data_IF_990060881914
#
_entry.id   IF_990060881914
#
_cell.length_a   1.000
_cell.length_b   1.000
_cell.length_c   1.000
_cell.angle_alpha   90.00
_cell.angle_beta   90.00
_cell.angle_gamma   90.00
#
_symmetry.space_group_name_H-M   'P 1'
#
loop_
_entity.id
_entity.type
_entity.pdbx_description
1 polymer ?
#
# COMPACT_ATOMS: atom_id res chain seq x y z
N UNK A 1 16.91 16.80 -18.05
CA UNK A 1 16.19 15.30 -16.92
C UNK A 1 15.06 16.76 -16.48
N UNK A 2 13.83 16.52 -17.13
CA UNK A 2 12.78 17.35 -16.42
C UNK A 2 12.08 16.06 -15.35
N UNK A 3 12.13 16.93 -14.60
CA UNK A 3 11.23 16.36 -12.62
C UNK A 3 10.20 16.88 -13.02
N UNK A 4 9.07 16.01 -13.35
CA UNK A 4 7.72 15.49 -12.82
C UNK A 4 7.18 15.65 -11.96
N UNK A 5 6.97 17.25 -11.32
CA UNK A 5 6.74 17.58 -10.02
C UNK A 5 5.41 17.00 -9.82
N UNK A 6 5.37 15.43 -9.22
CA UNK A 6 3.57 15.62 -9.04
C UNK A 6 3.17 16.31 -7.75
N UNK A 7 3.15 17.06 -7.87
CA UNK A 7 2.07 17.80 -6.82
C UNK A 7 1.03 17.34 -6.48
N UNK A 8 0.94 16.76 -4.90
CA UNK A 8 -0.29 15.82 -4.73
C UNK A 8 -0.63 17.27 -3.50
N UNK A 9 -1.27 18.08 -4.00
CA UNK A 9 -2.16 18.89 -3.05
C UNK A 9 -3.38 18.33 -2.56
N UNK A 10 -2.49 17.98 -0.82
CA UNK A 10 -4.32 16.84 -0.53
C UNK A 10 -4.14 15.56 -0.81
N UNK A 11 -3.39 14.22 -0.56
CA UNK A 11 -3.41 13.10 -1.23
C UNK A 11 -4.84 12.09 -0.69
N UNK A 12 -5.36 12.36 -1.52
CA UNK A 12 -6.59 11.74 -2.07
C UNK A 12 -5.80 10.40 -2.94
N UNK A 13 -5.26 9.35 -1.90
CA UNK A 13 -4.92 8.22 -2.63
C UNK A 13 -5.81 7.04 -2.54
N UNK A 14 -6.48 6.41 -3.41
CA UNK A 14 -6.93 5.05 -3.60
C UNK A 14 -6.64 3.90 -4.36
N UNK A 15 -7.11 2.95 -3.81
CA UNK A 15 -6.25 1.65 -4.68
C UNK A 15 -7.85 1.19 -5.40
N UNK A 16 -7.69 1.35 -6.62
CA UNK A 16 -8.75 0.82 -8.02
C UNK A 16 -7.87 -0.82 -8.28
N UNK A 17 -9.24 -1.91 -7.60
CA UNK A 17 -9.38 -3.09 -7.90
C UNK A 17 -9.16 -3.33 -9.49
N UNK A 18 -9.88 -2.58 -9.93
CA UNK A 18 -10.07 -3.31 -12.04
C UNK A 18 -8.50 -2.76 -12.55
N UNK A 19 -7.60 -1.74 -11.79
CA UNK A 19 -6.12 -1.75 -12.71
C UNK A 19 -4.93 -2.17 -12.07
N UNK A 20 -5.65 -2.92 -10.71
CA UNK A 20 -4.86 -3.06 -9.66
C UNK A 20 -3.64 -2.38 -9.53
N UNK A 21 -4.37 -0.95 -9.14
CA UNK A 21 -2.98 0.21 -8.70
C UNK A 21 -3.66 0.78 -7.96
N UNK A 22 -2.83 1.16 -7.10
CA UNK A 22 -2.84 2.49 -6.54
C UNK A 22 -3.06 3.96 -7.16
N UNK A 23 -4.16 4.67 -7.18
CA UNK A 23 -4.13 5.75 -8.21
C UNK A 23 -4.18 6.96 -7.42
N UNK A 24 -3.98 8.22 -7.86
CA UNK A 24 -4.14 9.02 -6.82
C UNK A 24 -4.51 10.52 -7.89
N UNK A 25 -4.65 11.32 -7.35
CA UNK A 25 -5.24 13.04 -7.96
C UNK A 25 -3.72 13.71 -8.16
N UNK A 26 -3.12 13.76 -9.44
CA UNK A 26 -2.70 14.83 -9.93
C UNK A 26 -2.22 15.91 -11.34
N UNK A 27 -2.34 16.99 -10.91
CA UNK A 27 -2.38 17.83 -11.93
C UNK A 27 -0.89 18.27 -13.12
N UNK A 28 -0.83 17.36 -13.74
CA UNK A 28 0.47 17.69 -15.03
C UNK A 28 0.16 18.52 -15.70
N UNK A 29 1.38 19.53 -16.07
CA UNK A 29 1.97 20.62 -16.60
C UNK A 29 1.85 19.78 -18.67
N UNK A 30 1.34 20.11 -19.28
CA UNK A 30 1.52 20.08 -20.90
C UNK A 30 3.07 20.56 -21.06
N UNK A 31 4.21 19.79 -21.36
CA UNK A 31 5.85 20.27 -21.29
C UNK A 31 5.93 21.19 -22.13
N UNK A 32 5.59 21.06 -23.69
CA UNK A 32 6.14 22.12 -24.54
C UNK A 32 5.48 23.86 -24.45
N UNK A 33 4.19 23.74 -23.83
CA UNK A 33 3.68 25.23 -23.34
C UNK A 33 3.67 25.58 -21.59
N UNK A 34 3.89 24.74 -20.73
CA UNK A 34 4.25 24.60 -19.21
C UNK A 34 2.41 25.21 -19.00
N UNK A 35 1.54 24.42 -19.50
CA UNK A 35 -0.06 24.75 -19.78
C UNK A 35 -0.39 24.19 -18.23
N UNK A 36 -1.30 24.45 -17.18
CA UNK A 36 -1.34 23.33 -16.05
C UNK A 36 -2.70 22.95 -17.01
N UNK A 37 -2.84 21.88 -16.77
CA UNK A 37 -4.06 20.86 -17.34
C UNK A 37 -4.89 20.64 -15.62
N UNK A 38 -5.94 20.55 -15.89
CA UNK A 38 -7.08 19.54 -15.08
C UNK A 38 -6.42 18.31 -13.94
N UNK A 39 -6.78 18.46 -12.82
CA UNK A 39 -6.35 17.00 -12.30
C UNK A 39 -6.86 15.81 -12.92
N UNK A 40 -6.01 14.99 -13.12
CA UNK A 40 -6.84 14.17 -13.30
C UNK A 40 -6.20 12.41 -12.22
N UNK A 41 -6.69 11.53 -12.29
CA UNK A 41 -6.52 10.12 -11.56
C UNK A 41 -5.56 9.43 -12.48
N UNK A 42 -4.55 9.53 -12.17
CA UNK A 42 -3.48 8.40 -12.47
C UNK A 42 -2.48 7.44 -11.38
N UNK A 43 -2.07 6.84 -11.97
CA UNK A 43 -1.09 5.74 -10.99
C UNK A 43 -0.20 6.22 -10.47
N UNK A 44 -0.01 6.08 -9.20
CA UNK A 44 1.07 6.74 -8.31
C UNK A 44 2.94 6.01 -8.74
N UNK A 45 3.71 6.63 -9.37
CA UNK A 45 4.61 5.77 -9.69
C UNK A 45 5.43 5.32 -8.91
N UNK A 46 5.97 3.93 -9.18
CA UNK A 46 6.51 3.37 -8.69
C UNK A 46 8.40 3.43 -9.05
N UNK A 47 9.03 3.71 -8.00
CA UNK A 47 10.38 4.07 -8.45
C UNK A 47 11.42 2.76 -7.86
N UNK A 48 11.57 1.86 -8.79
CA UNK A 48 12.41 0.66 -8.38
C UNK A 48 14.08 0.81 -8.58
N UNK A 49 14.80 -0.32 -7.82
CA UNK A 49 16.12 -0.48 -8.03
C UNK A 49 16.91 0.67 -7.43
N UNK A 50 18.27 0.43 -8.47
CA UNK A 50 19.34 1.72 -8.04
C UNK A 50 18.55 2.89 -7.80
N UNK A 51 18.05 3.66 -8.65
CA UNK A 51 17.49 4.90 -8.23
C UNK A 51 16.72 5.33 -7.32
N UNK A 52 16.28 4.09 -6.33
CA UNK A 52 15.71 4.48 -5.43
C UNK A 52 16.43 4.95 -3.83
N UNK A 53 17.67 4.71 -4.09
CA UNK A 53 19.21 5.59 -3.08
C UNK A 53 18.87 7.18 -3.76
N UNK A 54 19.07 7.09 -5.13
CA UNK A 54 19.09 8.61 -4.91
C UNK A 54 17.78 9.63 -5.10
N UNK A 55 16.67 8.96 -4.65
CA UNK A 55 15.31 9.68 -4.39
C UNK A 55 15.63 10.99 -3.59
N UNK A 56 14.31 11.91 -4.22
CA UNK A 56 14.92 13.61 -3.28
C UNK A 56 13.90 13.06 -2.08
N UNK A 57 13.51 13.75 -1.30
CA UNK A 57 12.68 13.39 0.57
C UNK A 57 11.62 13.71 -0.30
N UNK A 58 10.71 14.15 -1.35
CA UNK A 58 9.13 13.92 -1.76
C UNK A 58 9.03 13.17 -2.45
N UNK A 59 9.86 12.37 -3.60
CA UNK A 59 9.70 10.91 -4.18
C UNK A 59 9.79 9.66 -2.81
N UNK A 60 10.60 9.62 -1.85
CA UNK A 60 10.64 8.69 -1.05
C UNK A 60 9.36 9.21 -0.09
N UNK A 61 8.69 9.98 0.32
CA UNK A 61 7.62 10.16 0.98
C UNK A 61 6.24 9.83 0.28
N UNK A 62 6.23 10.11 -1.20
CA UNK A 62 5.41 9.51 -2.63
C UNK A 62 5.14 7.79 -2.45
N UNK A 63 6.58 7.40 -2.49
CA UNK A 63 6.57 5.90 -2.35
C UNK A 63 5.54 5.27 -1.16
N UNK A 64 6.36 6.23 -0.01
CA UNK A 64 5.63 5.85 1.39
C UNK A 64 4.00 5.90 1.23
N UNK A 65 3.72 6.80 0.95
CA UNK A 65 2.36 7.10 0.68
C UNK A 65 1.54 5.76 -0.15
N UNK A 66 2.43 5.37 -1.17
CA UNK A 66 2.18 4.44 -2.27
C UNK A 66 1.83 3.22 -1.35
N UNK A 67 2.71 2.41 -0.49
CA UNK A 67 2.68 1.48 -0.12
C UNK A 67 1.59 1.24 1.37
N UNK A 68 1.64 2.74 1.69
CA UNK A 68 0.64 3.02 3.01
C UNK A 68 -0.74 2.88 2.21
N UNK A 69 -0.86 3.08 1.27
CA UNK A 69 -2.19 3.34 0.26
C UNK A 69 -3.12 1.80 -0.05
N UNK A 70 -1.47 1.22 -0.54
CA UNK A 70 -1.91 -0.55 -0.80
C UNK A 70 -1.90 -1.27 0.24
N UNK A 71 -1.47 -0.89 1.34
CA UNK A 71 -1.60 -1.88 2.87
C UNK A 71 -2.62 -1.60 3.42
N UNK A 72 -3.67 -0.41 3.15
CA UNK A 72 -4.83 -0.23 3.66
C UNK A 72 -6.22 -0.89 2.71
N UNK A 73 -6.07 -0.94 1.13
CA UNK A 73 -6.60 -2.11 0.43
C UNK A 73 -6.56 -3.06 0.82
N UNK A 74 -4.91 -3.49 1.57
CA UNK A 74 -5.45 -4.84 1.53
C UNK A 74 -5.98 -5.07 2.96
N UNK A 75 -6.38 -4.70 4.35
CA UNK A 75 -6.57 -4.21 5.06
C UNK A 75 -8.14 -4.16 5.19
N UNK A 76 -8.49 -3.31 4.45
CA UNK A 76 -10.01 -3.13 3.54
C UNK A 76 -10.56 -4.73 3.16
N UNK A 77 -9.69 -5.34 2.99
CA UNK A 77 -9.81 -6.57 1.71
C UNK A 77 -10.31 -6.05 0.08
N UNK A 78 -10.11 -4.60 0.00
CA UNK A 78 -10.25 -4.48 -1.51
C UNK A 78 -9.22 -4.99 -2.38
N UNK A 79 -7.60 -5.14 -1.81
CA UNK A 79 -6.89 -6.15 -2.81
C UNK A 79 -6.69 -7.52 -3.07
N UNK A 80 -7.36 -7.80 -1.23
CA UNK A 80 -7.66 -9.26 -1.18
C UNK A 80 -9.17 -9.39 -0.46
N UNK A 81 -10.31 -9.92 -1.18
CA UNK A 81 -11.68 -10.39 -0.69
C UNK A 81 -11.87 -11.16 0.74
N UNK A 82 -11.09 -11.72 0.96
CA UNK A 82 -10.95 -13.15 1.46
C UNK A 82 -10.32 -11.99 2.91
N UNK A 83 -9.44 -11.82 2.92
CA UNK A 83 -9.43 -10.69 4.54
C UNK A 83 -9.99 -9.58 4.69
N UNK A 84 -11.30 -9.50 3.99
CA UNK A 84 -12.44 -8.88 4.91
C UNK A 84 -13.59 -9.43 5.95
N UNK A 85 -12.95 -10.58 6.18
CA UNK A 85 -13.63 -11.11 7.22
C UNK A 85 -12.77 -10.68 8.78
N UNK A 86 -11.56 -10.73 8.59
CA UNK A 86 -10.66 -9.94 9.54
C UNK A 86 -11.25 -8.77 10.15
N UNK A 87 -11.48 -8.03 9.69
CA UNK A 87 -11.64 -6.46 9.54
C UNK A 87 -12.04 -5.91 11.01
N UNK A 88 -13.48 -6.75 11.36
CA UNK A 88 -13.49 -6.37 12.88
C UNK A 88 -12.52 -6.32 14.32
N UNK A 89 -11.78 -7.54 13.97
CA UNK A 89 -11.01 -8.47 14.60
C UNK A 89 -9.75 -7.23 14.69
N UNK A 90 -8.93 -6.36 13.73
CA UNK A 90 -8.12 -5.65 13.82
C UNK A 90 -8.08 -4.72 14.64
N UNK A 91 -6.35 -4.12 15.04
CA UNK A 91 -6.51 -2.81 15.71
C UNK A 91 -6.28 -1.82 15.45
N UNK A 92 -6.63 -1.76 14.03
CA UNK A 92 -6.31 -0.11 13.23
C UNK A 92 -6.93 -0.48 11.92
N UNK A 93 -7.74 0.73 11.82
CA UNK A 93 -8.56 0.82 10.63
C UNK A 93 -7.93 0.98 9.03
N UNK A 94 -8.30 0.84 8.23
CA UNK A 94 -7.92 1.09 7.05
C UNK A 94 -7.67 2.49 6.77
N UNK A 95 -8.33 3.31 6.83
CA UNK A 95 -8.15 4.79 7.04
C UNK A 95 -7.03 5.09 8.53
N UNK A 96 -6.47 4.11 9.38
CA UNK A 96 -5.13 4.31 10.37
C UNK A 96 -4.17 3.66 9.38
N UNK A 97 -4.12 2.84 8.44
CA UNK A 97 -2.93 2.81 7.66
C UNK A 97 -2.44 3.82 6.93
N UNK A 98 -2.89 4.92 6.33
CA UNK A 98 -2.70 5.79 5.83
C UNK A 98 -1.52 6.94 6.88
N UNK A 99 -1.40 6.90 7.75
CA UNK A 99 -0.22 7.19 8.42
C UNK A 99 0.81 6.63 8.44
N UNK A 100 0.83 5.34 7.70
CA UNK A 100 2.23 4.21 7.03
C UNK A 100 3.50 4.63 8.22
N UNK A 101 4.36 4.71 8.10
CA UNK A 101 5.41 5.22 8.76
C UNK A 101 5.64 5.98 10.10
N UNK A 102 4.51 6.85 10.27
CA UNK A 102 4.28 7.89 11.02
C UNK A 102 2.89 7.13 12.41
N UNK A 103 2.60 6.05 11.85
CA UNK A 103 2.03 5.61 12.89
C UNK A 103 2.45 4.80 14.05
N UNK A 104 1.45 5.75 15.06
CA UNK A 104 1.69 5.04 16.89
C UNK A 104 1.70 3.95 16.79
N UNK A 105 1.12 2.88 16.07
CA UNK A 105 1.33 1.58 16.16
C UNK A 105 1.93 0.81 15.30
N UNK A 106 3.42 -0.25 16.04
CA UNK A 106 4.56 -0.94 15.83
C UNK A 106 4.11 -1.85 14.46
N UNK A 107 3.09 -2.56 14.86
CA UNK A 107 2.31 -3.30 13.90
C UNK A 107 2.19 -2.90 12.29
N UNK A 108 1.31 -2.18 12.21
CA UNK A 108 1.66 -1.04 10.85
C UNK A 108 2.60 -0.57 10.21
N UNK A 109 3.44 0.07 11.11
CA UNK A 109 4.63 0.44 10.52
C UNK A 109 5.63 -1.14 10.42
N UNK A 110 5.70 -1.65 10.71
CA UNK A 110 6.36 -3.22 10.37
C UNK A 110 5.47 -3.83 8.85
N UNK A 111 4.39 -3.80 8.70
CA UNK A 111 2.98 -3.83 7.71
C UNK A 111 3.97 -3.33 6.53
N UNK A 112 3.62 -2.25 6.82
CA UNK A 112 3.90 -1.12 5.21
C UNK A 112 5.57 -1.18 5.00
N UNK A 113 6.11 -1.06 5.94
CA UNK A 113 7.59 -1.55 5.50
C UNK A 113 8.67 -2.97 5.34
N UNK A 114 7.44 -3.71 5.33
CA UNK A 114 7.61 -5.15 4.70
C UNK A 114 6.88 -5.38 3.45
N UNK A 115 5.74 -4.50 3.06
CA UNK A 115 5.78 -4.26 1.71
C UNK A 115 6.10 -3.45 0.81
N UNK A 116 6.83 -2.44 1.29
CA UNK A 116 8.05 -1.26 0.95
C UNK A 116 9.52 -2.01 0.45
N UNK A 117 9.45 -3.20 1.18
CA UNK A 117 11.15 -3.57 1.52
C UNK A 117 11.42 -4.82 0.12
N UNK A 118 9.95 -5.18 0.23
CA UNK A 118 9.67 -6.43 -1.15
C UNK A 118 9.30 -6.16 -2.06
N UNK A 119 8.87 -4.41 -2.33
CA UNK A 119 8.14 -3.30 -3.62
C UNK A 119 7.10 -3.81 -4.05
N UNK A 120 6.13 -4.48 -2.53
CA UNK A 120 4.93 -4.84 -3.08
C UNK A 120 3.94 -4.03 -3.44
N UNK A 121 2.96 -3.79 -4.37
CA UNK A 121 2.06 -2.74 -4.21
C UNK A 121 0.81 -2.84 -5.10
N UNK A 122 1.19 -3.95 -5.39
CA UNK A 122 -0.03 -4.70 -6.58
C UNK A 122 -1.10 -6.16 -5.53
N UNK A 123 -1.92 -6.57 -6.20
CA UNK A 123 -2.61 -7.84 -6.03
C UNK A 123 -2.03 -8.75 -6.70
N UNK A 124 -1.62 -8.42 -8.09
CA UNK A 124 -0.95 -9.16 -8.48
C UNK A 124 0.54 -9.76 -8.38
N UNK A 125 1.30 -8.31 -7.72
CA UNK A 125 2.58 -8.93 -7.34
C UNK A 125 2.77 -9.66 -5.90
N UNK A 126 1.54 -9.71 -5.15
CA UNK A 126 1.38 -10.02 -4.15
C UNK A 126 1.01 -11.68 -4.00
N UNK A 127 0.40 -11.77 -5.22
CA UNK A 127 -0.17 -13.12 -5.58
C UNK A 127 1.27 -14.09 -5.87
N UNK A 128 2.00 -12.87 -6.99
CA UNK A 128 3.44 -13.77 -7.05
C UNK A 128 4.28 -14.05 -6.09
N UNK A 129 4.33 -13.16 -5.20
CA UNK A 129 5.07 -13.62 -4.08
C UNK A 129 4.42 -14.75 -3.44
N UNK A 130 2.98 -14.51 -2.98
CA UNK A 130 2.46 -16.14 -2.33
C UNK A 130 3.09 -17.58 -3.05
N UNK A 131 2.95 -17.76 -4.30
CA UNK A 131 3.16 -18.33 -4.82
C UNK A 131 4.70 -19.11 -4.24
N UNK A 132 5.71 -17.97 -4.33
CA UNK A 132 6.80 -18.69 -3.63
C UNK A 132 6.81 -18.81 -2.30
N UNK A 133 6.56 -17.81 -1.71
CA UNK A 133 6.58 -17.66 -0.10
C UNK A 133 5.10 -17.93 0.28
N UNK A 134 4.28 -18.80 0.80
CA UNK A 134 2.83 -18.77 0.53
C UNK A 134 2.98 -18.30 2.00
N UNK A 135 3.92 -18.19 3.06
CA UNK A 135 3.86 -17.46 4.94
C UNK A 135 4.22 -15.74 4.50
N UNK A 136 4.64 -15.42 3.36
CA UNK A 136 4.99 -13.67 3.96
C UNK A 136 3.91 -12.82 3.74
N UNK A 137 3.96 -12.28 4.59
CA UNK A 137 2.87 -11.28 5.26
C UNK A 137 1.88 -11.59 6.32
N UNK A 138 2.27 -12.90 6.61
CA UNK A 138 1.58 -12.74 7.61
C UNK A 138 1.52 -13.17 8.89
N UNK A 139 3.01 -13.06 9.55
CA UNK A 139 3.44 -12.51 11.30
C UNK A 139 2.81 -11.14 11.13
N UNK A 140 3.53 -10.34 10.37
CA UNK A 140 3.09 -8.70 9.95
C UNK A 140 1.52 -8.66 10.13
N UNK A 141 0.37 -9.29 9.52
CA UNK A 141 -0.77 -9.36 9.40
C UNK A 141 -1.13 -9.74 10.96
N UNK A 142 -0.83 -11.14 11.81
CA UNK A 142 -1.06 -11.55 12.87
C UNK A 142 -0.61 -10.65 13.88
N UNK A 143 0.08 -9.76 13.93
CA UNK A 143 0.13 -8.39 14.73
C UNK A 143 -0.30 -7.21 14.50
N UNK A 144 -1.53 -7.17 13.64
CA UNK A 144 -3.03 -6.21 13.08
C UNK A 144 -3.65 -6.46 14.04
N UNK A 145 -3.82 -7.87 14.67
CA UNK A 145 -5.21 -8.61 15.44
C UNK A 145 -4.97 -7.57 16.73
N UNK A 146 -6.33 -7.07 17.43
CA UNK A 146 -6.29 -7.23 18.62
C UNK A 146 -6.45 -7.43 19.64
N UNK A 147 -6.98 -8.74 19.64
CA UNK A 147 -6.39 -9.83 20.47
C UNK A 147 -6.47 -10.87 19.53
N UNK A 148 -5.75 -12.11 20.65
CA UNK A 148 -4.99 -12.99 20.70
C UNK A 148 -5.59 -14.41 20.84
N UNK A 149 -6.50 -14.13 20.20
CA UNK A 149 -8.54 -15.22 20.26
C UNK A 149 -7.36 -16.38 19.79
N UNK A 150 -7.28 -17.88 19.76
CA UNK A 150 -6.64 -18.62 19.14
C UNK A 150 -7.59 -19.21 18.16
N UNK A 151 -8.97 -18.95 18.39
CA UNK A 151 -9.97 -19.37 16.97
C UNK A 151 -9.31 -18.32 16.01
N UNK A 152 -9.24 -16.77 15.85
CA UNK A 152 -9.13 -16.15 15.01
C UNK A 152 -7.49 -16.07 14.40
N UNK A 153 -6.77 -16.85 15.51
CA UNK A 153 -5.37 -17.06 14.96
C UNK A 153 -4.99 -18.10 13.70
N UNK A 154 -6.29 -19.42 14.52
CA UNK A 154 -5.94 -20.13 13.74
C UNK A 154 -6.54 -20.21 12.33
N UNK A 155 -7.89 -19.17 12.41
CA UNK A 155 -8.79 -18.85 10.94
C UNK A 155 -7.70 -18.14 10.30
N UNK A 156 -6.93 -17.55 10.20
CA UNK A 156 -5.98 -16.65 9.78
C UNK A 156 -4.93 -17.49 9.05
N UNK A 157 -4.18 -18.63 10.04
CA UNK A 157 -3.40 -19.45 9.71
C UNK A 157 -4.11 -20.80 8.80
N UNK A 158 -5.01 -21.11 8.82
CA UNK A 158 -6.07 -21.65 7.63
C UNK A 158 -6.23 -21.42 6.11
N UNK A 159 -6.37 -19.89 6.50
CA UNK A 159 -6.65 -19.09 5.07
C UNK A 159 -5.68 -18.65 4.68
N UNK A 160 -4.55 -19.23 5.07
CA UNK A 160 -3.29 -18.43 4.02
C UNK A 160 -2.63 -19.53 3.66
N UNK A 161 -1.78 -18.74 2.02
CA UNK A 161 -2.47 -17.51 1.48
C UNK A 161 -3.88 -17.04 1.03
N UNK A 162 -4.58 -15.88 1.12
CA UNK A 162 -5.78 -15.86 1.28
C UNK A 162 -5.96 -15.42 -0.38
N UNK A 163 -5.67 -16.66 -1.24
CA UNK A 163 -5.78 -16.53 -2.64
C UNK A 163 -7.43 -16.37 -2.99
#
# INVERSE_FOLDING_TARGET
MLSNKYFCVGFICRYDARRDAVVGWSRPNYVPLQLPLPAVERPLPRIRGLAASTLTTQDQQQQQQLYACFASAVVAGRAIPRLKKFGPSLCVTPEGMLAGKRSGTFAVRAFVEELAKREVASRAELLKLWASEPKYLLPEFIALLRSYNYETLQDVHDIWPPV
#
